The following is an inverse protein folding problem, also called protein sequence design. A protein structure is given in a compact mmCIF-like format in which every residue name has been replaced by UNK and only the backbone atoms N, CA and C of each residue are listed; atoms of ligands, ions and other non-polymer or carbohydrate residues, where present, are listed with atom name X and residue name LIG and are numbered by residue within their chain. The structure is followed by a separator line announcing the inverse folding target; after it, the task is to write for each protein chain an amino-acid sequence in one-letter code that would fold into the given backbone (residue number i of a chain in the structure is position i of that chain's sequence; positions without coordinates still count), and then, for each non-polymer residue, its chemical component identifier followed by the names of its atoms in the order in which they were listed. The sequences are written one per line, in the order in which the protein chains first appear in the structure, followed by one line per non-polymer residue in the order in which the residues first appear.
data_IF_617339825246
#
_entry.id   IF_617339825246
#
_cell.length_a   1.000
_cell.length_b   1.000
_cell.length_c   1.000
_cell.angle_alpha   90.00
_cell.angle_beta   90.00
_cell.angle_gamma   90.00
#
_symmetry.space_group_name_H-M   'P 1'
#
loop_
_entity.id
_entity.type
_entity.pdbx_description
1 polymer ?
#
# COMPACT_ATOMS: atom_id res chain seq x y z
N UNK A 1 -18.87 -3.36 -15.46
CA UNK A 1 -18.01 -2.39 -15.32
C UNK A 1 -19.04 -1.41 -14.09
N UNK A 2 -18.16 -0.49 -13.27
CA UNK A 2 -19.07 0.24 -12.51
C UNK A 2 -18.77 1.62 -13.29
N UNK A 3 -20.08 2.13 -13.71
CA UNK A 3 -20.18 3.04 -14.79
C UNK A 3 -19.82 4.22 -14.29
N UNK A 4 -18.24 4.25 -14.59
CA UNK A 4 -17.44 5.85 -14.16
C UNK A 4 -17.88 7.36 -15.12
N UNK A 5 -18.89 7.11 -15.86
CA UNK A 5 -19.71 8.00 -16.64
C UNK A 5 -20.24 9.03 -15.72
N UNK A 6 -20.78 8.54 -14.24
CA UNK A 6 -21.20 9.30 -13.16
C UNK A 6 -20.04 9.61 -12.46
N UNK A 7 -18.85 9.63 -12.58
CA UNK A 7 -17.99 9.70 -11.89
C UNK A 7 -16.60 10.69 -12.21
N UNK A 8 -16.48 11.63 -11.55
CA UNK A 8 -15.46 12.47 -11.44
C UNK A 8 -13.88 12.21 -10.88
N UNK A 9 -13.11 12.17 -11.78
CA UNK A 9 -11.73 12.22 -11.16
C UNK A 9 -11.32 12.92 -9.88
N UNK A 10 -10.58 13.05 -8.80
CA UNK A 10 -10.41 13.94 -8.11
C UNK A 10 -9.00 13.92 -7.37
N UNK A 11 -8.48 12.61 -7.73
CA UNK A 11 -7.09 12.65 -7.05
C UNK A 11 -6.23 11.44 -8.47
N UNK A 12 -4.80 11.42 -8.94
CA UNK A 12 -4.53 10.21 -9.36
C UNK A 12 -2.89 10.39 -9.10
N UNK A 13 -2.45 9.32 -9.19
CA UNK A 13 -1.38 8.71 -9.18
C UNK A 13 -0.98 8.52 -10.50
N UNK A 14 0.27 8.49 -11.36
CA UNK A 14 0.24 7.98 -12.84
C UNK A 14 1.76 7.59 -12.52
N UNK A 15 2.51 7.80 -11.70
CA UNK A 15 4.11 7.77 -11.96
C UNK A 15 4.82 8.07 -12.72
N UNK A 16 4.22 9.46 -13.43
CA UNK A 16 5.60 9.78 -14.26
C UNK A 16 6.61 10.18 -13.40
N UNK A 17 7.32 10.26 -14.59
CA UNK A 17 9.43 10.82 -13.96
C UNK A 17 9.58 9.75 -13.36
N UNK A 18 10.80 9.60 -12.67
CA UNK A 18 11.80 8.98 -12.46
C UNK A 18 12.22 8.87 -10.77
N UNK A 19 11.05 9.31 -10.00
CA UNK A 19 11.14 9.34 -8.33
C UNK A 19 9.34 9.44 -8.07
N UNK A 20 9.60 8.91 -6.66
CA UNK A 20 8.17 9.14 -6.07
C UNK A 20 8.63 11.02 -5.98
N UNK A 21 6.75 10.94 -6.10
CA UNK A 21 6.32 12.71 -6.10
C UNK A 21 6.48 13.03 -4.73
N UNK A 22 6.03 14.46 -4.47
CA UNK A 22 5.98 15.02 -2.82
C UNK A 22 4.94 15.05 -2.25
N UNK A 23 3.81 14.03 -3.09
CA UNK A 23 2.99 13.59 -1.93
C UNK A 23 3.06 12.10 -1.57
N UNK A 24 4.33 11.69 -1.65
CA UNK A 24 4.34 10.37 -0.89
C UNK A 24 5.21 10.59 -0.09
N UNK A 25 5.44 10.00 1.51
CA UNK A 25 6.30 9.55 2.31
C UNK A 25 6.83 8.44 2.56
N UNK A 26 7.89 7.74 2.88
CA UNK A 26 8.02 6.01 3.51
C UNK A 26 8.24 6.04 4.97
N UNK A 27 7.86 4.89 5.24
CA UNK A 27 7.48 4.80 6.42
C UNK A 27 6.20 4.46 6.86
N UNK A 28 5.73 4.14 8.43
CA UNK A 28 3.86 4.02 8.82
C UNK A 28 3.78 5.29 9.29
N UNK A 29 2.70 5.30 8.66
CA UNK A 29 1.79 6.98 9.47
C UNK A 29 2.13 7.15 10.38
N UNK A 30 1.92 6.32 11.40
CA UNK A 30 2.27 6.44 12.80
C UNK A 30 3.48 7.12 13.19
N UNK A 31 4.81 6.96 12.57
CA UNK A 31 6.09 6.80 12.64
C UNK A 31 6.44 7.71 13.29
N UNK A 32 7.58 8.37 14.35
CA UNK A 32 8.00 9.27 15.02
C UNK A 32 8.95 9.12 13.96
N UNK A 33 9.41 10.98 13.09
CA UNK A 33 10.35 10.97 11.75
C UNK A 33 11.70 11.15 12.86
N UNK A 34 11.87 11.47 14.12
CA UNK A 34 12.85 12.01 14.56
C UNK A 34 13.62 10.75 15.24
N UNK A 35 12.79 9.29 15.66
CA UNK A 35 13.72 8.13 15.79
C UNK A 35 13.51 7.59 14.61
N UNK A 36 13.73 8.18 13.25
CA UNK A 36 13.82 7.61 11.91
C UNK A 36 13.81 6.15 11.96
N UNK A 37 13.24 5.46 11.04
CA UNK A 37 13.63 5.69 9.64
C UNK A 37 13.30 4.14 9.05
N UNK A 38 14.13 3.06 9.09
CA UNK A 38 14.17 1.64 8.55
C UNK A 38 12.73 1.41 9.78
N UNK A 39 12.19 1.74 10.12
CA UNK A 39 10.97 1.14 11.35
C UNK A 39 10.45 -0.07 10.26
N UNK A 40 10.76 -1.18 11.39
CA UNK A 40 10.11 -2.33 10.93
C UNK A 40 10.08 -3.11 12.34
N UNK A 41 8.72 -4.04 12.16
CA UNK A 41 8.51 -4.56 13.18
C UNK A 41 9.19 -6.05 13.13
N UNK A 42 9.58 -6.41 14.58
CA UNK A 42 10.25 -7.48 14.44
C UNK A 42 9.79 -8.99 14.08
N UNK A 43 8.06 -8.43 14.04
CA UNK A 43 7.25 -9.93 13.63
C UNK A 43 7.10 -10.17 12.19
N UNK A 44 7.98 -9.04 11.77
CA UNK A 44 8.40 -9.16 10.07
C UNK A 44 10.10 -9.59 9.76
N UNK A 45 9.95 -10.32 8.44
CA UNK A 45 11.17 -10.78 7.95
C UNK A 45 11.80 -9.51 7.18
N UNK A 46 11.50 -8.42 7.29
CA UNK A 46 11.79 -7.25 6.23
C UNK A 46 12.11 -6.27 6.81
N UNK A 47 13.33 -5.28 6.97
CA UNK A 47 13.51 -3.92 7.02
C UNK A 47 13.20 -2.92 5.79
N UNK A 48 12.14 -1.99 6.00
CA UNK A 48 11.77 -1.18 5.30
C UNK A 48 13.54 0.02 4.99
N UNK A 49 13.08 0.46 3.89
CA UNK A 49 14.67 1.08 3.50
C UNK A 49 14.64 2.56 2.66
N UNK A 50 13.32 2.74 3.00
CA UNK A 50 13.29 4.48 3.39
C UNK A 50 12.81 4.85 1.35
N UNK A 51 12.51 3.98 0.74
CA UNK A 51 12.72 4.04 -1.05
C UNK A 51 13.24 3.59 -1.73
N UNK A 52 14.98 2.78 -1.10
CA UNK A 52 15.56 2.90 -2.01
C UNK A 52 15.53 1.23 -2.37
N UNK A 53 14.60 0.66 -2.37
CA UNK A 53 14.27 -0.70 -3.04
C UNK A 53 12.70 -0.49 -3.71
N UNK A 54 12.31 0.94 -4.10
CA UNK A 54 11.42 1.15 -4.60
C UNK A 54 12.44 2.04 -5.98
N UNK A 55 11.52 1.87 -7.02
CA UNK A 55 11.86 2.49 -8.34
C UNK A 55 10.42 3.34 -9.00
N UNK A 56 10.67 4.38 -9.41
CA UNK A 56 9.85 4.80 -10.54
C UNK A 56 10.21 5.11 -12.50
N UNK A 57 9.74 4.32 -13.03
CA UNK A 57 10.43 3.95 -14.61
C UNK A 57 9.44 3.82 -15.17
N UNK A 58 9.41 4.71 -16.69
CA UNK A 58 8.41 4.16 -17.48
C UNK A 58 6.90 3.93 -16.82
N UNK A 59 6.94 5.43 -16.29
CA UNK A 59 4.92 5.10 -15.40
C UNK A 59 5.07 3.96 -14.84
N UNK A 60 6.30 3.56 -13.92
CA UNK A 60 5.35 2.48 -13.33
C UNK A 60 6.04 2.80 -11.64
N UNK A 61 5.61 2.06 -10.89
CA UNK A 61 6.34 2.59 -9.49
C UNK A 61 6.56 0.42 -8.96
N UNK A 62 7.83 0.50 -9.21
CA UNK A 62 8.22 -0.84 -8.66
C UNK A 62 8.94 -0.67 -7.18
N UNK A 63 7.84 -1.47 -6.39
CA UNK A 63 8.76 -2.07 -4.93
C UNK A 63 9.10 -3.72 -4.76
N UNK A 64 10.39 -3.86 -4.65
CA UNK A 64 11.37 -4.99 -5.08
C UNK A 64 11.32 -5.68 -3.13
N UNK A 65 10.90 -6.38 -2.76
CA UNK A 65 11.65 -7.48 -1.42
C UNK A 65 12.68 -8.05 -1.83
N UNK A 66 13.89 -7.64 -1.67
CA UNK A 66 15.00 -8.41 -1.74
C UNK A 66 16.06 -9.19 -0.23
N UNK A 67 16.86 -10.69 -0.46
CA UNK A 67 17.25 -11.00 0.19
C UNK A 67 18.40 -9.77 0.68
N UNK A 68 18.75 -9.38 1.47
CA UNK A 68 19.77 -8.14 1.97
C UNK A 68 19.37 -8.24 3.61
N UNK A 69 20.57 -8.82 4.08
CA UNK A 69 21.13 -8.97 5.29
C UNK A 69 21.23 -7.14 6.22
N UNK A 70 20.55 -6.72 7.00
CA UNK A 70 21.01 -5.05 7.77
C UNK A 70 20.03 -5.55 8.69
N UNK A 71 21.24 -4.88 9.69
CA UNK A 71 20.46 -4.23 11.04
C UNK A 71 20.79 -3.15 11.36
N UNK A 72 19.21 -2.85 12.24
CA UNK A 72 18.88 -1.07 11.86
C UNK A 72 17.47 -1.81 13.58
N UNK A 73 16.93 -0.15 13.82
CA UNK A 73 16.10 -0.25 14.69
C UNK A 73 14.81 -0.60 14.31
N UNK A 74 14.38 -2.10 15.29
CA UNK A 74 12.76 -2.41 14.48
C UNK A 74 12.44 -2.54 16.30
N UNK A 75 10.76 -2.45 16.04
CA UNK A 75 9.79 -2.30 16.93
C UNK A 75 9.41 -3.37 17.43
N UNK A 76 9.13 -4.14 19.10
CA UNK A 76 9.16 -5.00 19.81
C UNK A 76 7.96 -5.21 20.19
N UNK A 77 7.23 -6.00 20.42
CA UNK A 77 5.81 -5.25 21.30
C UNK A 77 6.11 -5.45 23.26
N UNK A 78 7.14 -5.61 23.48
CA UNK A 78 7.44 -5.93 24.95
C UNK A 78 8.68 -4.80 25.18
N UNK A 79 9.70 -4.73 24.64
CA UNK A 79 11.22 -4.31 24.64
C UNK A 79 10.76 -2.68 24.39
N UNK A 80 9.88 -2.53 22.88
CA UNK A 80 10.05 -1.12 22.57
C UNK A 80 10.86 -1.04 21.26
N UNK A 81 11.66 0.14 21.20
CA UNK A 81 12.84 0.04 19.98
C UNK A 81 13.95 -0.75 20.16
N UNK A 82 14.21 -1.28 19.61
CA UNK A 82 15.53 -2.80 19.84
C UNK A 82 16.50 -2.47 18.45
N UNK A 83 17.25 -2.81 18.51
CA UNK A 83 18.96 -3.23 17.35
C UNK A 83 18.51 -4.63 16.59
N UNK A 84 17.51 -4.50 15.64
CA UNK A 84 17.28 -6.20 15.20
C UNK A 84 17.94 -6.04 13.78
N UNK A 85 17.78 -7.38 13.49
CA UNK A 85 18.93 -8.16 11.95
C UNK A 85 17.95 -8.65 11.56
N UNK A 86 17.48 -8.38 9.93
CA UNK A 86 16.38 -8.61 9.25
C UNK A 86 17.39 -9.48 8.38
N UNK A 87 16.90 -10.09 7.54
CA UNK A 87 17.55 -11.07 6.46
C UNK A 87 17.25 -10.52 4.96
N UNK A 88 16.18 -9.49 5.11
CA UNK A 88 15.71 -9.09 3.56
C UNK A 88 15.12 -7.30 4.11
N UNK A 89 15.18 -7.28 2.96
CA UNK A 89 14.71 -5.40 2.45
C UNK A 89 13.72 -5.28 1.62
N UNK A 90 12.76 -4.43 1.96
CA UNK A 90 11.46 -3.68 0.88
C UNK A 90 11.46 -2.76 1.18
N UNK A 91 10.06 -2.04 0.80
CA UNK A 91 9.67 -0.79 1.27
C UNK A 91 8.23 -0.37 1.40
N UNK A 92 7.75 0.51 2.02
CA UNK A 92 6.42 1.23 2.53
C UNK A 92 6.28 2.67 1.98
N UNK A 93 5.02 2.90 1.67
CA UNK A 93 4.59 4.15 1.26
C UNK A 93 3.49 4.74 1.74
N UNK A 94 3.01 5.81 2.15
CA UNK A 94 1.63 6.20 2.07
C UNK A 94 1.82 7.59 1.84
N UNK A 95 0.49 8.28 1.18
CA UNK A 95 0.33 9.71 1.14
C UNK A 95 0.46 10.76 2.35
N UNK A 96 1.04 11.63 2.28
CA UNK A 96 0.97 12.91 3.20
C UNK A 96 0.00 13.18 3.39
N UNK A 97 -1.37 13.29 2.92
CA UNK A 97 -2.02 14.16 3.13
C UNK A 97 -3.73 12.81 2.58
N UNK A 98 -4.86 13.26 3.37
CA UNK A 98 -5.81 12.25 3.15
C UNK A 98 -6.17 12.50 1.51
N UNK A 99 -6.57 11.43 0.56
CA UNK A 99 -6.70 11.05 -0.59
C UNK A 99 -8.29 10.81 -1.08
N UNK A 100 -8.62 10.41 0.34
CA UNK A 100 -10.25 9.61 -0.02
C UNK A 100 -11.75 10.49 0.35
N UNK A 101 -12.38 10.50 -0.46
CA UNK A 101 -13.40 11.38 -0.54
C UNK A 101 -14.51 10.49 0.35
N UNK A 102 -15.98 10.91 0.89
CA UNK A 102 -16.47 10.21 1.53
C UNK A 102 -17.34 9.05 1.33
N UNK A 103 -17.23 8.97 -0.12
CA UNK A 103 -17.93 8.08 -0.89
C UNK A 103 -17.07 8.24 -2.36
N UNK A 104 -17.25 7.03 -3.00
CA UNK A 104 -15.99 7.25 -4.51
C UNK A 104 -15.73 5.71 -5.01
N UNK A 105 -14.70 5.61 -5.52
CA UNK A 105 -14.42 4.80 -6.07
C UNK A 105 -12.71 5.06 -6.50
N UNK A 106 -12.21 4.08 -6.23
CA UNK A 106 -10.20 3.88 -6.64
C UNK A 106 -10.33 2.47 -7.46
N UNK A 107 -9.47 2.80 -7.99
CA UNK A 107 -8.53 1.91 -9.21
C UNK A 107 -7.01 2.28 -8.75
N UNK A 108 -6.93 0.62 -9.96
CA UNK A 108 -5.34 0.19 -9.73
C UNK A 108 -5.27 -0.58 -10.47
N UNK A 109 -4.23 -0.32 -11.33
CA UNK A 109 -3.46 -1.56 -12.27
C UNK A 109 -1.95 -1.76 -11.11
N UNK A 110 -2.03 -3.08 -11.33
CA UNK A 110 -1.48 -3.49 -10.81
C UNK A 110 -0.82 -5.17 -11.11
N UNK A 111 0.49 -5.39 -10.83
CA UNK A 111 0.65 -6.75 -10.95
C UNK A 111 1.69 -6.96 -9.57
N UNK A 112 1.98 -8.38 -9.33
CA UNK A 112 2.92 -9.14 -8.54
C UNK A 112 3.98 -10.13 -9.01
N UNK A 113 4.64 -10.39 -8.36
CA UNK A 113 5.51 -11.72 -8.55
C UNK A 113 6.33 -11.96 -7.17
N UNK A 114 7.03 -13.06 -7.31
CA UNK A 114 7.35 -13.89 -6.14
C UNK A 114 6.43 -14.12 -4.83
N UNK A 115 7.04 -14.56 -3.31
CA UNK A 115 6.44 -14.58 -2.57
C UNK A 115 5.84 -13.54 -1.66
N UNK A 116 6.53 -12.23 -1.20
CA UNK A 116 5.87 -10.90 -0.74
C UNK A 116 4.51 -10.82 -0.26
N UNK A 117 3.80 -11.31 0.77
CA UNK A 117 2.47 -9.94 0.36
C UNK A 117 2.61 -8.70 0.40
N UNK A 118 1.64 -8.02 -0.60
CA UNK A 118 1.31 -6.79 -0.93
C UNK A 118 0.20 -6.05 -0.55
N UNK A 119 0.27 -5.15 0.48
CA UNK A 119 -0.63 -4.48 0.74
C UNK A 119 -0.60 -2.94 0.22
N UNK A 120 -2.12 -2.96 -1.03
CA UNK A 120 -2.08 -1.49 -1.11
C UNK A 120 -3.82 -1.01 -0.69
N UNK A 121 -3.88 -0.13 0.58
CA UNK A 121 -5.28 -0.15 1.26
C UNK A 121 -5.52 1.76 1.79
N UNK A 122 -7.06 1.82 1.85
CA UNK A 122 -7.02 3.10 2.50
C UNK A 122 -6.51 2.84 4.26
N UNK A 123 -5.80 3.85 4.89
CA UNK A 123 -5.56 3.50 6.16
C UNK A 123 -5.99 4.96 6.79
N UNK A 124 -6.35 5.11 8.32
CA UNK A 124 -6.89 5.89 8.82
C UNK A 124 -5.60 6.79 9.28
N UNK A 125 -5.41 8.18 9.66
CA UNK A 125 -4.51 9.01 10.31
C UNK A 125 -3.37 8.13 11.51
N UNK A 126 -4.57 7.77 12.22
CA UNK A 126 -3.78 6.86 13.34
C UNK A 126 -3.62 5.42 13.22
N UNK A 127 -4.01 4.77 11.68
CA UNK A 127 -3.62 3.46 11.79
C UNK A 127 -4.19 2.67 12.10
N UNK A 128 -5.43 3.32 13.03
CA UNK A 128 -6.31 1.65 13.97
C UNK A 128 -7.05 1.12 12.76
N UNK A 129 -7.15 1.73 11.64
CA UNK A 129 -8.43 0.84 10.81
C UNK A 129 -7.90 0.71 9.41
N UNK A 130 -8.26 -0.21 8.62
CA UNK A 130 -7.82 -0.55 7.62
C UNK A 130 -8.81 -0.87 6.43
N UNK A 131 -8.87 -0.24 5.17
CA UNK A 131 -9.69 -0.62 4.06
C UNK A 131 -8.74 -1.24 2.99
N UNK A 132 -8.71 -2.55 2.89
CA UNK A 132 -7.71 -3.29 1.49
C UNK A 132 -8.58 -2.98 0.31
N UNK A 133 -8.17 -2.77 -0.28
CA UNK A 133 -7.89 -2.48 -1.97
C UNK A 133 -7.50 -3.33 -2.51
N UNK A 134 -6.05 -4.08 -2.97
CA UNK A 134 -5.82 -5.29 -2.96
C UNK A 134 -6.20 -6.55 -2.12
N UNK A 135 -6.69 -7.39 -2.81
CA UNK A 135 -6.70 -8.83 -2.64
C UNK A 135 -5.81 -9.68 -1.49
N UNK A 136 -5.78 -10.82 -1.05
CA UNK A 136 -4.40 -11.35 -0.38
C UNK A 136 -3.44 -11.66 -1.31
N UNK A 137 -3.69 -11.33 -2.32
CA UNK A 137 -3.06 -12.43 -3.42
C UNK A 137 -3.10 -11.77 -4.57
N UNK A 138 -2.22 -10.97 -5.04
CA UNK A 138 -2.04 -10.49 -6.52
C UNK A 138 -1.65 -11.18 -7.69
N UNK A 139 -2.37 -11.09 -8.43
CA UNK A 139 -2.08 -11.05 -9.99
C UNK A 139 -0.86 -11.42 -10.39
N UNK A 140 -0.09 -12.29 -11.26
CA UNK A 140 1.37 -11.95 -12.10
C UNK A 140 1.54 -11.13 -13.40
N UNK A 141 -0.05 -10.95 -13.34
CA UNK A 141 0.02 -10.26 -14.94
C UNK A 141 -1.11 -8.72 -14.74
N UNK A 142 -0.85 -7.76 -14.94
CA UNK A 142 -1.42 -6.63 -14.74
C UNK A 142 -3.17 -6.62 -14.86
N UNK A 143 -3.24 -6.27 -14.10
CA UNK A 143 -4.88 -6.49 -13.20
C UNK A 143 -5.39 -5.45 -12.66
N UNK A 144 -6.89 -5.21 -13.22
CA UNK A 144 -7.50 -3.59 -12.14
C UNK A 144 -8.21 -4.26 -10.96
N UNK A 145 -7.99 -4.04 -10.09
CA UNK A 145 -8.27 -3.68 -8.76
C UNK A 145 -9.39 -2.38 -8.24
N UNK A 146 -10.80 -2.77 -8.14
CA UNK A 146 -11.32 -1.69 -8.05
C UNK A 146 -12.25 -1.84 -6.43
N UNK A 147 -12.18 -0.53 -6.20
CA UNK A 147 -12.58 -0.29 -4.84
C UNK A 147 -13.96 0.62 -5.13
N UNK A 148 -15.18 0.22 -4.69
CA UNK A 148 -16.06 1.24 -4.55
C UNK A 148 -16.73 1.30 -2.94
N UNK A 149 -17.17 2.35 -2.24
CA UNK A 149 -17.62 2.61 -1.17
C UNK A 149 -18.64 3.93 -1.10
N UNK A 150 -19.59 3.29 -0.32
CA UNK A 150 -20.13 4.73 0.21
C UNK A 150 -19.88 4.39 1.69
N UNK A 151 -21.31 5.50 2.18
CA UNK A 151 -21.14 5.58 3.49
C UNK A 151 -22.06 4.47 4.92
N UNK A 152 -22.39 3.16 4.10
CA UNK A 152 -23.18 1.78 4.59
C UNK A 152 -22.17 0.64 4.03
N UNK A 153 -21.60 0.54 2.41
CA UNK A 153 -20.90 -0.34 2.06
C UNK A 153 -19.40 -0.37 1.34
N UNK A 154 -19.25 -1.60 0.78
CA UNK A 154 -17.89 -1.61 0.61
C UNK A 154 -17.77 -2.79 -0.88
N UNK A 155 -17.54 -2.36 -2.03
CA UNK A 155 -17.54 -3.61 -2.83
C UNK A 155 -16.13 -3.60 -3.64
N UNK A 156 -15.73 -4.72 -3.50
CA UNK A 156 -14.49 -4.91 -4.53
C UNK A 156 -14.90 -5.93 -5.58
N UNK A 157 -13.89 -5.06 -6.71
CA UNK A 157 -13.66 -5.91 -8.12
C UNK A 157 -12.91 -6.43 -8.42
N UNK A 158 -12.63 -7.04 -9.56
CA UNK A 158 -10.89 -7.47 -10.17
C UNK A 158 -11.99 -7.43 -11.82
N UNK A 159 -11.38 -6.85 -12.52
CA UNK A 159 -11.13 -6.80 -13.80
C UNK A 159 -12.66 -6.61 -14.45
N UNK A 160 -13.25 -5.63 -13.39
CA UNK A 160 -15.24 -5.51 -13.67
C UNK A 160 -15.94 -6.48 -13.07
N UNK A 161 -15.41 -7.33 -12.75
CA UNK A 161 -16.01 -8.57 -12.20
C UNK A 161 -16.56 -8.50 -10.56
N UNK A 162 -17.42 -8.28 -9.78
CA UNK A 162 -17.75 -8.38 -8.83
C UNK A 162 -17.04 -9.18 -8.08
N UNK A 163 -16.19 -9.05 -6.65
CA UNK A 163 -15.64 -10.02 -6.17
C UNK A 163 -16.12 -10.13 -4.75
N UNK A 164 -16.39 -9.23 -3.81
CA UNK A 164 -17.02 -9.28 -2.67
C UNK A 164 -17.42 -7.78 -2.10
N UNK A 165 -18.83 -8.37 -1.48
CA UNK A 165 -19.22 -6.91 -0.82
C UNK A 165 -19.10 -6.85 0.67
N UNK A 166 -19.15 -5.78 1.79
CA UNK A 166 -19.40 -6.15 2.65
C UNK A 166 -19.87 -4.28 3.27
N UNK A 167 -19.47 -4.14 4.93
CA UNK A 167 -20.08 -3.03 5.40
C UNK A 167 -18.76 -2.24 5.37
N UNK A 168 -18.94 -0.83 5.15
CA UNK A 168 -17.99 0.23 5.47
C UNK A 168 -17.40 0.42 6.91
N UNK A 169 -16.92 0.20 7.34
CA UNK A 169 -16.29 0.23 8.85
C UNK A 169 -15.25 1.90 8.82
N UNK A 170 -15.14 2.46 7.81
CA UNK A 170 -14.23 3.49 7.97
C UNK A 170 -15.32 5.10 7.75
N UNK A 171 -16.24 5.21 7.50
CA UNK A 171 -17.42 5.69 7.55
C UNK A 171 -16.89 7.29 7.88
N UNK A 172 -16.73 8.03 7.28
CA UNK A 172 -16.44 9.90 7.98
C UNK A 172 -14.78 9.78 8.64
N UNK A 173 -14.19 8.98 8.09
CA UNK A 173 -12.98 9.21 8.38
C UNK A 173 -12.23 9.64 7.54
N UNK A 174 -10.98 10.39 7.86
CA UNK A 174 -9.83 10.67 6.95
C UNK A 174 -8.82 9.55 6.40
N UNK A 175 -8.59 9.39 5.35
CA UNK A 175 -7.89 8.21 4.46
C UNK A 175 -6.73 8.00 3.83
N UNK A 176 -5.76 8.09 4.36
CA UNK A 176 -4.39 8.18 3.53
C UNK A 176 -4.03 6.62 2.46
N UNK A 177 -3.56 6.68 1.53
CA UNK A 177 -3.56 5.54 0.78
C UNK A 177 -2.02 5.10 1.07
N UNK A 178 -2.04 3.76 1.77
CA UNK A 178 -1.19 2.86 1.72
C UNK A 178 -0.27 2.12 1.13
N UNK A 179 1.09 1.90 0.70
CA UNK A 179 1.59 0.54 -0.01
C UNK A 179 3.24 -0.18 0.44
N UNK A 180 2.30 -1.06 0.76
CA UNK A 180 3.72 -1.81 1.17
C UNK A 180 4.14 -3.25 0.72
N UNK A 181 5.09 -3.91 0.45
CA UNK A 181 5.40 -5.36 -0.03
C UNK A 181 6.09 -5.86 1.26
N UNK A 182 5.85 -7.20 1.64
CA UNK A 182 6.51 -7.63 3.44
C UNK A 182 5.90 -9.13 3.18
N UNK A 183 7.02 -9.44 4.27
CA UNK A 183 7.19 -10.92 4.57
C UNK A 183 6.83 -10.96 5.88
N UNK A 184 6.12 -11.96 6.51
CA UNK A 184 5.47 -12.28 7.70
C UNK A 184 5.90 -13.46 8.35
N UNK A 185 6.44 -13.26 9.59
CA UNK A 185 7.47 -14.14 10.35
C UNK A 185 7.09 -15.70 9.87
N UNK A 186 5.91 -16.01 9.59
CA UNK A 186 5.50 -17.34 9.21
C UNK A 186 5.92 -17.45 7.65
N UNK A 187 6.66 -16.78 6.89
CA UNK A 187 6.86 -17.41 5.61
C UNK A 187 8.23 -17.54 4.93
N UNK A 188 8.75 -18.55 5.11
CA UNK A 188 9.85 -19.02 4.69
C UNK A 188 10.95 -17.98 4.29
N UNK A 189 10.65 -17.07 3.52
CA UNK A 189 11.13 -15.99 2.87
C UNK A 189 11.02 -16.09 1.18
N UNK A 190 12.02 -14.99 0.36
CA UNK A 190 12.06 -15.12 -1.11
C UNK A 190 11.66 -13.45 -1.34
N UNK A 191 12.28 -13.38 -2.98
CA UNK A 191 12.05 -12.23 -3.23
C UNK A 191 10.79 -12.23 -4.01
N UNK A 192 10.52 -10.87 -4.16
CA UNK A 192 9.04 -10.31 -4.64
C UNK A 192 9.63 -9.06 -5.33
N UNK A 193 8.42 -8.76 -6.49
CA UNK A 193 8.29 -7.66 -7.07
C UNK A 193 6.91 -7.21 -6.82
N UNK A 194 7.09 -6.13 -7.23
CA UNK A 194 4.98 -5.41 -6.55
C UNK A 194 5.34 -4.04 -7.81
N UNK A 195 4.77 -4.07 -9.12
CA UNK A 195 4.43 -2.88 -10.24
C UNK A 195 3.26 -2.33 -10.05
N UNK A 196 3.35 -1.17 -9.93
CA UNK A 196 2.21 -0.45 -9.96
C UNK A 196 1.88 0.44 -11.18
N UNK A 197 1.15 -0.27 -12.17
CA UNK A 197 1.02 1.55 -12.76
C UNK A 197 0.35 2.57 -13.04
N UNK A 198 -0.92 2.37 -12.30
CA UNK A 198 -1.52 3.94 -11.92
C UNK A 198 -2.24 3.17 -10.66
N UNK A 199 -2.95 4.61 -10.40
CA UNK A 199 -3.94 4.84 -9.05
C UNK A 199 -4.62 5.98 -9.40
N UNK A 200 -5.96 5.60 -9.18
CA UNK A 200 -7.20 6.97 -9.53
C UNK A 200 -8.26 6.66 -8.69
N UNK A 201 -8.49 7.66 -8.30
CA UNK A 201 -9.67 8.05 -7.37
C UNK A 201 -10.86 9.24 -7.89
N UNK A 202 -12.00 8.61 -7.65
CA UNK A 202 -13.01 9.50 -8.23
C UNK A 202 -14.51 9.39 -7.12
N UNK A 203 -15.19 10.41 -7.15
CA UNK A 203 -16.41 10.78 -6.60
C UNK A 203 -17.30 10.84 -7.19
N UNK A 204 -18.62 10.88 -6.99
CA UNK A 204 -19.77 10.92 -7.89
C UNK A 204 -19.94 12.30 -7.97
N UNK A 205 -19.83 13.23 -9.35
CA UNK A 205 -19.75 13.73 -9.49
C UNK A 205 -21.34 14.99 -8.90
#
# INVERSE_FOLDING_TARGET
MAQLEAYKLVWSEEFNGTTMNEAWETGYLYQNKELNTNLSHVSERQAYTQGKNSRVANSVLSILTKKQKITTTAWHPTKGMIPYTFAFTSDIWHTKQTVAPKKGVVQIKVQATGKAKHTLCFITTQAEKVLPILPKQVAKGYTIYTLVWNEKEVTNYVNDQEVSRGKNTLTGKQLHLLIRSYLPESQKGGTAKLDIDWIRIYTNA
#
